data_IF_751288766545
#
_entry.id   IF_751288766545
#
_cell.length_a   1.000
_cell.length_b   1.000
_cell.length_c   1.000
_cell.angle_alpha   90.00
_cell.angle_beta   90.00
_cell.angle_gamma   90.00
#
_symmetry.space_group_name_H-M   'P 1'
#
loop_
_entity.id
_entity.type
_entity.pdbx_description
1 polymer ?
#
# COMPACT_ATOMS: atom_id res chain seq x y z
N UNK A 1 -29.85 39.22 62.69
CA UNK A 1 -30.35 39.76 61.83
C UNK A 1 -29.34 40.41 60.35
N UNK A 2 -29.57 39.43 59.73
CA UNK A 2 -29.17 39.88 58.23
C UNK A 2 -29.60 38.06 57.40
N UNK A 3 -30.98 38.43 57.01
CA UNK A 3 -30.99 38.48 55.36
C UNK A 3 -30.00 38.15 55.01
N UNK A 4 -30.41 37.21 53.63
CA UNK A 4 -31.28 36.97 52.48
C UNK A 4 -31.53 35.71 51.66
N UNK A 5 -32.69 35.31 50.79
CA UNK A 5 -33.10 34.70 49.85
C UNK A 5 -32.15 34.35 48.97
N UNK A 6 -31.87 33.14 47.88
CA UNK A 6 -33.07 32.91 47.30
C UNK A 6 -32.93 32.34 45.48
N UNK A 7 -33.47 31.73 44.82
CA UNK A 7 -33.16 31.56 43.32
C UNK A 7 -32.45 30.29 42.98
N UNK A 8 -32.60 29.37 42.38
CA UNK A 8 -33.93 28.81 41.23
C UNK A 8 -32.52 28.70 39.78
N UNK A 9 -33.10 27.78 39.34
CA UNK A 9 -32.96 27.62 38.04
C UNK A 9 -31.93 27.55 37.65
N UNK A 10 -31.44 26.37 37.16
CA UNK A 10 -29.93 25.36 36.09
C UNK A 10 -31.04 26.29 34.16
N UNK A 11 -30.53 27.32 34.31
CA UNK A 11 -31.10 27.85 32.72
C UNK A 11 -29.53 28.66 31.97
N UNK A 12 -29.21 27.21 30.63
CA UNK A 12 -28.78 27.83 29.40
C UNK A 12 -27.30 28.23 29.54
N UNK A 13 -26.69 27.49 28.77
CA UNK A 13 -26.49 27.97 27.76
C UNK A 13 -24.90 27.42 26.71
N UNK A 14 -25.57 27.11 25.58
CA UNK A 14 -24.94 26.33 24.76
C UNK A 14 -24.44 27.12 24.24
N UNK A 15 -22.98 27.41 23.80
CA UNK A 15 -22.41 28.43 22.92
C UNK A 15 -22.44 28.04 21.70
N UNK A 16 -23.41 28.55 21.31
CA UNK A 16 -23.63 28.72 19.61
C UNK A 16 -22.14 29.12 18.85
N UNK A 17 -21.08 29.15 18.78
CA UNK A 17 -19.93 29.58 17.89
C UNK A 17 -20.47 29.02 16.55
N UNK A 18 -20.72 29.99 15.82
CA UNK A 18 -21.56 30.34 14.23
C UNK A 18 -20.05 30.40 13.95
N UNK A 19 -19.33 29.06 13.43
CA UNK A 19 -18.29 28.45 12.81
C UNK A 19 -18.85 28.99 11.19
N UNK A 20 -18.22 29.94 10.79
CA UNK A 20 -18.59 30.21 8.99
C UNK A 20 -17.47 30.18 8.61
N UNK A 21 -17.59 28.40 8.33
CA UNK A 21 -16.49 27.95 7.19
C UNK A 21 -17.39 27.83 6.32
N UNK A 22 -16.42 29.10 5.25
CA UNK A 22 -16.36 29.75 3.95
C UNK A 22 -15.63 28.04 3.15
N UNK A 23 -16.46 27.08 2.76
CA UNK A 23 -15.88 26.33 2.01
C UNK A 23 -15.26 27.21 0.76
N UNK A 24 -14.02 26.76 0.42
CA UNK A 24 -13.45 27.12 -0.47
C UNK A 24 -13.97 26.38 -1.46
N UNK A 25 -14.65 27.19 -2.74
CA UNK A 25 -15.57 27.02 -3.83
C UNK A 25 -14.84 25.56 -4.59
N UNK A 26 -15.97 24.44 -4.87
CA UNK A 26 -15.84 23.91 -5.80
C UNK A 26 -15.04 24.06 -7.03
N UNK A 27 -13.82 24.13 -6.60
CA UNK A 27 -12.76 23.92 -8.54
C UNK A 27 -13.12 22.25 -8.58
N UNK A 28 -14.22 21.77 -9.40
CA UNK A 28 -14.28 20.22 -9.67
C UNK A 28 -12.94 19.72 -10.38
N UNK A 29 -12.40 19.38 -9.20
CA UNK A 29 -10.87 18.10 -9.47
C UNK A 29 -11.54 17.15 -9.86
N UNK A 30 -11.94 17.36 -11.34
CA UNK A 30 -11.37 16.07 -12.32
C UNK A 30 -10.12 16.25 -12.73
N UNK A 31 -9.06 16.16 -12.18
CA UNK A 31 -7.79 16.69 -12.74
C UNK A 31 -7.57 14.51 -13.04
N UNK A 32 -8.13 14.00 -14.09
CA UNK A 32 -7.61 12.99 -14.73
C UNK A 32 -6.30 13.04 -14.64
N UNK A 33 -5.44 12.90 -13.95
CA UNK A 33 -3.86 12.46 -14.09
C UNK A 33 -3.10 11.98 -15.42
N UNK A 34 -2.68 12.76 -16.46
CA UNK A 34 -2.26 12.42 -17.48
C UNK A 34 -1.07 11.08 -17.37
N UNK A 35 -0.98 10.25 -18.75
CA UNK A 35 0.10 9.18 -18.65
C UNK A 35 1.21 9.92 -18.64
N UNK A 36 2.09 9.14 -17.58
CA UNK A 36 3.45 9.89 -17.19
C UNK A 36 4.47 9.57 -18.83
N UNK A 37 4.34 8.84 -19.35
CA UNK A 37 4.85 7.72 -20.74
C UNK A 37 4.31 8.93 -21.89
N UNK A 38 3.02 8.51 -22.43
CA UNK A 38 2.44 9.73 -23.54
C UNK A 38 1.76 10.53 -23.55
N UNK A 39 1.42 11.03 -22.41
CA UNK A 39 1.06 12.30 -21.91
C UNK A 39 -0.54 13.02 -22.72
N UNK A 40 -0.94 11.72 -23.92
CA UNK A 40 -2.06 11.96 -24.48
C UNK A 40 -3.29 11.54 -23.69
N UNK A 41 -3.51 10.87 -23.12
CA UNK A 41 -4.80 10.38 -22.59
C UNK A 41 -4.50 10.39 -21.09
N UNK A 42 -5.90 10.37 -20.35
CA UNK A 42 -5.92 10.33 -19.11
C UNK A 42 -5.03 8.61 -18.52
N UNK A 43 -4.81 8.93 -17.23
CA UNK A 43 -3.71 6.99 -16.95
C UNK A 43 -5.36 6.35 -16.40
N UNK A 44 -5.09 5.74 -16.39
CA UNK A 44 -5.95 4.49 -15.97
C UNK A 44 -5.33 3.45 -15.39
N UNK A 45 -4.04 3.01 -15.24
CA UNK A 45 -3.39 2.27 -14.43
C UNK A 45 -2.21 2.81 -13.61
N UNK A 46 -2.04 2.64 -12.29
CA UNK A 46 -1.00 3.10 -11.67
C UNK A 46 -0.27 1.89 -10.90
N UNK A 47 1.38 2.15 -11.64
CA UNK A 47 2.33 0.93 -10.52
C UNK A 47 2.23 1.00 -9.67
N UNK A 48 2.08 0.25 -8.84
CA UNK A 48 2.77 -0.29 -7.19
C UNK A 48 3.60 -0.15 -6.49
N UNK A 49 4.90 -0.39 -7.82
CA UNK A 49 6.44 0.16 -7.06
C UNK A 49 6.62 1.41 -7.32
N UNK A 50 6.33 2.05 -8.18
CA UNK A 50 6.60 3.65 -8.54
C UNK A 50 5.69 4.60 -8.57
N UNK A 51 4.54 4.62 -8.19
CA UNK A 51 3.07 4.86 -8.56
C UNK A 51 2.69 6.11 -9.52
N UNK A 52 4.00 5.24 -10.63
CA UNK A 52 3.60 6.07 -12.36
C UNK A 52 2.19 6.00 -12.85
N UNK A 53 1.31 7.03 -13.29
CA UNK A 53 0.60 7.04 -13.59
C UNK A 53 0.58 6.99 -15.20
N UNK A 54 -0.14 5.72 -16.01
CA UNK A 54 -0.32 5.25 -16.98
C UNK A 54 -1.37 4.84 -17.93
N UNK A 55 -1.43 4.72 -19.67
CA UNK A 55 -2.76 4.73 -19.66
C UNK A 55 -3.18 3.43 -20.03
N UNK A 56 -2.18 2.88 -20.84
CA UNK A 56 -2.09 1.43 -21.04
C UNK A 56 -1.25 0.25 -21.10
N UNK A 57 -1.43 -0.71 -21.12
CA UNK A 57 -0.50 -1.75 -21.15
C UNK A 57 1.39 -1.66 -21.80
N UNK A 58 1.31 -0.91 -23.00
CA UNK A 58 2.65 -0.46 -23.50
C UNK A 58 3.32 0.78 -22.39
N UNK A 59 2.47 1.97 -22.33
CA UNK A 59 3.20 2.25 -21.27
C UNK A 59 3.45 2.15 -19.99
N UNK A 60 2.93 0.78 -19.73
CA UNK A 60 3.16 0.13 -18.59
C UNK A 60 4.36 -0.52 -19.10
N UNK A 61 4.78 -1.06 -20.01
CA UNK A 61 6.07 -1.80 -20.23
C UNK A 61 6.95 -0.41 -20.49
N UNK A 62 6.83 0.19 -21.01
CA UNK A 62 7.65 1.55 -21.50
C UNK A 62 8.44 2.29 -20.33
N UNK A 63 7.28 2.37 -19.13
CA UNK A 63 8.26 2.82 -18.16
C UNK A 63 9.14 2.12 -17.24
N UNK A 64 8.58 0.77 -17.27
CA UNK A 64 9.39 -0.61 -16.03
C UNK A 64 10.87 -0.35 -17.17
N UNK A 65 10.90 -0.33 -18.81
CA UNK A 65 12.33 -0.48 -19.34
C UNK A 65 12.75 0.95 -18.98
N UNK A 66 12.37 2.05 -19.07
CA UNK A 66 13.00 3.70 -19.10
C UNK A 66 13.37 3.90 -17.80
N UNK A 67 12.45 3.56 -16.30
CA UNK A 67 13.00 3.97 -15.05
C UNK A 67 13.30 2.46 -14.32
N UNK A 68 13.92 1.35 -15.01
CA UNK A 68 14.47 0.29 -14.49
C UNK A 68 13.45 -0.59 -13.55
N UNK A 69 12.26 0.04 -13.58
CA UNK A 69 11.38 -0.62 -12.67
C UNK A 69 10.73 -2.16 -12.75
N UNK A 70 10.70 -2.66 -11.58
CA UNK A 70 10.34 -4.30 -11.26
C UNK A 70 8.76 -4.09 -11.41
N UNK A 71 8.10 -3.29 -11.18
CA UNK A 71 6.77 -3.46 -11.07
C UNK A 71 6.14 -4.10 -9.58
N UNK A 72 6.85 -4.30 -8.90
CA UNK A 72 6.72 -4.99 -7.45
C UNK A 72 6.97 -3.93 -6.34
N UNK A 73 6.08 -4.16 -4.88
CA UNK A 73 6.36 -3.00 -4.16
C UNK A 73 7.51 -3.42 -3.54
N UNK A 74 8.67 -2.96 -2.79
CA UNK A 74 9.42 -3.54 -2.03
C UNK A 74 8.60 -3.30 -0.90
N UNK A 75 8.13 -4.81 -0.26
CA UNK A 75 7.64 -4.90 0.98
C UNK A 75 8.64 -5.05 2.45
N UNK A 76 10.14 -5.35 1.94
CA UNK A 76 10.87 -5.40 3.15
C UNK A 76 11.96 -4.34 3.17
N UNK A 77 11.39 -2.77 2.56
CA UNK A 77 12.79 -2.36 2.58
C UNK A 77 12.85 -1.50 4.37
N UNK A 78 14.17 -0.94 4.41
CA UNK A 78 14.41 -1.03 5.84
C UNK A 78 14.19 0.59 6.24
N UNK A 79 13.36 0.48 7.28
CA UNK A 79 12.93 1.93 8.02
C UNK A 79 13.38 2.19 9.36
N UNK A 80 14.47 3.14 9.41
CA UNK A 80 14.90 3.45 10.81
C UNK A 80 13.84 3.46 11.76
N UNK A 81 14.21 3.54 13.11
CA UNK A 81 12.95 2.94 14.43
C UNK A 81 12.45 4.07 14.61
N UNK A 82 13.12 5.38 14.44
CA UNK A 82 12.22 6.74 13.91
C UNK A 82 11.41 6.70 13.77
N UNK A 83 11.44 6.00 12.31
CA UNK A 83 10.26 6.42 11.32
C UNK A 83 9.11 5.41 11.18
N UNK A 84 9.40 4.61 12.28
CA UNK A 84 8.77 2.84 11.78
C UNK A 84 7.35 3.42 12.53
N UNK A 85 6.33 3.51 11.49
CA UNK A 85 4.43 3.69 12.03
C UNK A 85 3.75 2.31 12.14
N UNK A 86 2.94 2.54 12.62
CA UNK A 86 1.77 1.77 12.33
C UNK A 86 1.15 1.26 11.17
N UNK A 87 1.54 1.66 10.07
CA UNK A 87 1.72 1.72 8.92
C UNK A 87 2.63 0.61 7.91
N UNK A 88 3.70 0.21 8.85
CA UNK A 88 4.45 -0.55 8.29
C UNK A 88 4.72 -2.00 9.14
N UNK A 89 4.47 -1.41 10.54
CA UNK A 89 3.68 -2.69 11.48
C UNK A 89 2.41 -3.81 10.94
N UNK A 90 1.69 -2.95 10.05
CA UNK A 90 0.82 -3.90 9.50
C UNK A 90 1.57 -4.38 8.09
N UNK A 91 2.11 -3.85 7.39
CA UNK A 91 2.34 -4.23 6.27
C UNK A 91 3.02 -5.30 6.41
N UNK A 92 4.14 -5.57 7.45
CA UNK A 92 5.14 -6.60 7.90
C UNK A 92 4.41 -7.41 8.51
N UNK A 93 3.69 -7.31 8.91
CA UNK A 93 2.31 -8.18 9.55
C UNK A 93 2.40 -9.24 8.79
N UNK A 94 1.36 -8.27 7.62
CA UNK A 94 0.77 -9.19 6.50
C UNK A 94 1.53 -9.59 5.67
N UNK A 95 3.36 -9.29 5.38
CA UNK A 95 3.91 -10.05 4.42
C UNK A 95 4.42 -11.67 5.38
N UNK A 96 4.31 -11.22 6.57
CA UNK A 96 5.00 -12.88 7.77
C UNK A 96 3.30 -13.59 7.32
N UNK A 97 2.46 -13.37 7.60
CA UNK A 97 0.53 -14.04 7.16
C UNK A 97 1.00 -14.74 5.59
N UNK A 98 1.52 -13.93 4.51
CA UNK A 98 1.46 -14.25 3.56
C UNK A 98 2.56 -15.56 3.36
N UNK A 99 3.44 -14.95 3.71
CA UNK A 99 4.43 -16.03 3.96
C UNK A 99 4.02 -17.62 4.58
N UNK A 100 3.56 -17.23 6.16
CA UNK A 100 2.54 -18.69 6.36
C UNK A 100 1.77 -19.41 5.54
N UNK A 101 1.20 -18.97 4.79
CA UNK A 101 -0.30 -19.33 3.90
C UNK A 101 0.81 -20.06 3.04
N UNK A 102 1.38 -19.86 2.13
CA UNK A 102 2.55 -20.36 1.49
C UNK A 102 3.19 -21.27 1.65
N UNK A 103 3.93 -21.32 2.88
CA UNK A 103 4.34 -22.65 3.79
C UNK A 103 3.07 -23.41 4.05
N UNK A 104 1.73 -23.51 3.93
CA UNK A 104 0.78 -24.46 4.53
C UNK A 104 0.43 -25.14 3.12
N UNK A 105 0.18 -24.03 1.96
CA UNK A 105 0.30 -24.53 0.23
C UNK A 105 1.02 -25.44 0.03
N UNK A 106 2.53 -25.23 0.37
CA UNK A 106 3.85 -25.96 0.31
C UNK A 106 3.55 -27.32 0.64
N UNK A 107 2.94 -26.95 1.93
CA UNK A 107 3.31 -28.41 2.48
C UNK A 107 1.57 -29.77 2.06
N UNK A 108 0.50 -29.20 1.85
CA UNK A 108 -0.22 -29.28 1.48
C UNK A 108 0.01 -30.02 -0.04
N UNK A 109 0.36 -29.10 -1.19
CA UNK A 109 0.68 -29.27 -2.05
C UNK A 109 2.06 -30.44 -2.14
N UNK A 110 2.82 -30.38 -1.12
CA UNK A 110 3.98 -31.56 -1.00
C UNK A 110 2.79 -32.90 -0.85
N UNK A 111 1.99 -33.03 -0.20
CA UNK A 111 1.33 -34.47 0.52
C UNK A 111 0.15 -34.67 -1.06
N UNK A 112 0.23 -33.89 -1.89
CA UNK A 112 -0.85 -34.24 -2.83
C UNK A 112 -0.08 -34.78 -4.10
N UNK A 113 0.42 -33.94 -4.56
CA UNK A 113 1.62 -33.93 -5.23
C UNK A 113 2.54 -34.99 -5.41
N UNK A 114 2.79 -35.93 -4.32
CA UNK A 114 3.44 -37.26 -3.83
C UNK A 114 4.79 -36.63 -4.58
N UNK A 115 5.63 -35.32 -4.58
CA UNK A 115 6.63 -35.24 -5.27
C UNK A 115 7.58 -35.35 -3.73
N UNK A 116 8.06 -36.33 -3.48
CA UNK A 116 9.72 -36.40 -2.70
C UNK A 116 10.51 -35.68 -3.88
N UNK A 117 10.83 -34.85 -3.08
CA UNK A 117 12.02 -34.10 -3.42
C UNK A 117 13.37 -35.51 -2.80
N UNK A 118 13.35 -35.85 -4.37
CA UNK A 118 15.10 -36.48 -3.99
C UNK A 118 15.69 -35.18 -4.33
N UNK A 119 16.60 -34.90 -3.38
CA UNK A 119 17.84 -34.22 -3.89
C UNK A 119 18.81 -34.82 -4.72
N UNK A 120 17.96 -34.70 -5.64
CA UNK A 120 19.28 -35.78 -7.11
C UNK A 120 20.16 -34.58 -6.86
N UNK A 121 20.80 -34.74 -6.06
CA UNK A 121 22.77 -34.43 -6.04
C UNK A 121 22.41 -35.01 -8.10
N UNK A 122 22.91 -34.15 -8.80
CA UNK A 122 22.71 -34.59 -10.18
C UNK A 122 24.88 -35.21 -10.52
N UNK A 123 24.63 -36.88 -10.67
CA UNK A 123 25.83 -37.37 -11.26
C UNK A 123 26.76 -36.86 -12.41
N UNK A 124 27.56 -35.40 -12.31
CA UNK A 124 28.23 -35.45 -13.30
C UNK A 124 28.54 -34.23 -13.63
N UNK A 125 27.82 -33.05 -13.36
CA UNK A 125 28.14 -31.76 -14.25
C UNK A 125 28.64 -30.71 -12.76
N UNK A 126 29.71 -30.60 -12.24
CA UNK A 126 30.40 -29.60 -11.45
C UNK A 126 30.31 -28.05 -12.94
N UNK A 127 29.36 -27.21 -12.87
CA UNK A 127 28.97 -26.49 -13.21
C UNK A 127 28.14 -25.52 -12.53
N UNK A 128 28.43 -24.05 -11.93
CA UNK A 128 27.70 -23.16 -11.63
C UNK A 128 27.26 -22.32 -12.43
N UNK A 129 26.03 -22.62 -13.32
CA UNK A 129 25.62 -21.79 -14.69
C UNK A 129 24.27 -21.79 -14.32
N UNK A 130 23.59 -20.72 -13.98
CA UNK A 130 22.24 -20.49 -14.08
C UNK A 130 21.98 -19.23 -15.66
N UNK A 131 21.98 -19.83 -16.45
CA UNK A 131 21.09 -19.14 -17.74
C UNK A 131 20.07 -18.45 -17.60
N UNK A 132 19.84 -17.35 -17.46
CA UNK A 132 18.90 -16.73 -17.94
C UNK A 132 19.56 -15.81 -18.56
#
# INVERSE_FOLDING_TARGET
MAELAGAAGFASAEPSHAVSLGMPENTSRSGRTLCSQCQQEPAKYRCPGCAAATCSVPCVKAHKAANGCTGKRNRAEFVPIAKFDDNQLVSDLRFLEDALVQYDVAKRTRMTLGVRYEAQVCPGFGGFGFRV
#
